data_IF_701706988180
#
_entry.id   IF_701706988180
#
_cell.length_a   1.000
_cell.length_b   1.000
_cell.length_c   1.000
_cell.angle_alpha   90.00
_cell.angle_beta   90.00
_cell.angle_gamma   90.00
#
_symmetry.space_group_name_H-M   'P 1'
#
loop_
_entity.id
_entity.type
_entity.pdbx_description
1 polymer ?
#
# COMPACT_ATOMS: atom_id res chain seq x y z
N UNK A 1 -13.27 -1.81 8.31
CA UNK A 1 -12.70 -3.21 8.09
C UNK A 1 -10.94 -2.95 8.66
N UNK A 2 -10.49 -3.88 9.52
CA UNK A 2 -9.20 -3.83 10.08
C UNK A 2 -8.32 -4.54 9.32
N UNK A 3 -7.56 -3.90 8.73
CA UNK A 3 -6.15 -4.45 7.78
C UNK A 3 -5.25 -5.02 8.61
N UNK A 4 -5.21 -6.43 7.77
CA UNK A 4 -3.68 -7.06 8.30
C UNK A 4 -2.44 -7.04 7.87
N UNK A 5 -0.91 -7.30 8.13
CA UNK A 5 0.04 -7.69 7.52
C UNK A 5 -0.46 -8.39 6.64
N UNK A 6 -0.64 -9.37 6.80
CA UNK A 6 -1.03 -10.34 5.60
C UNK A 6 -2.00 -10.16 4.34
N UNK A 7 -2.84 -9.49 4.61
CA UNK A 7 -4.02 -8.66 3.86
C UNK A 7 -2.78 -7.72 3.17
N UNK A 8 -1.89 -6.90 3.50
CA UNK A 8 -1.09 -6.25 2.89
C UNK A 8 -0.12 -6.01 1.49
N UNK A 9 0.37 -7.61 2.17
CA UNK A 9 1.74 -8.50 1.46
C UNK A 9 0.53 -8.97 -0.04
N UNK A 10 -1.09 -9.48 0.33
CA UNK A 10 -1.75 -9.37 -1.06
C UNK A 10 -1.64 -7.90 -1.65
N UNK A 11 -1.79 -6.64 -1.54
CA UNK A 11 -1.76 -5.56 -1.87
C UNK A 11 -0.85 -5.26 -2.62
N UNK A 12 0.56 -5.04 -2.01
CA UNK A 12 1.78 -4.74 -2.74
C UNK A 12 2.52 -5.36 -3.89
N UNK A 13 2.89 -4.44 -4.80
CA UNK A 13 3.04 -4.80 -5.61
C UNK A 13 4.73 -5.47 -6.22
N UNK A 14 4.68 -6.38 -5.15
CA UNK A 14 5.84 -7.63 -5.00
C UNK A 14 5.96 -8.54 -5.96
N UNK A 15 4.96 -8.67 -6.61
CA UNK A 15 4.57 -10.11 -7.85
C UNK A 15 4.22 -11.21 -6.72
N UNK A 16 3.14 -12.13 -7.36
CA UNK A 16 2.73 -13.14 -7.19
C UNK A 16 3.45 -14.76 -6.39
N UNK A 17 4.72 -14.23 -7.27
CA UNK A 17 5.40 -15.38 -6.58
C UNK A 17 6.25 -14.87 -5.33
N UNK A 18 6.64 -13.88 -4.99
CA UNK A 18 7.52 -12.93 -3.99
C UNK A 18 6.08 -13.19 -2.68
N UNK A 19 5.44 -12.62 -3.29
CA UNK A 19 3.85 -12.66 -2.05
C UNK A 19 3.75 -13.82 -1.49
N UNK A 20 3.24 -14.90 -2.38
CA UNK A 20 3.61 -16.62 -1.84
C UNK A 20 4.33 -16.75 -0.68
N UNK A 21 5.86 -16.63 -1.21
CA UNK A 21 7.10 -16.87 -0.34
C UNK A 21 7.08 -16.39 0.74
N UNK A 22 6.56 -14.61 1.41
CA UNK A 22 6.51 -13.94 2.24
C UNK A 22 5.78 -14.55 2.87
N UNK A 23 4.55 -14.61 2.84
CA UNK A 23 3.30 -15.77 3.00
C UNK A 23 3.65 -17.42 4.05
N UNK A 24 4.59 -17.40 3.27
CA UNK A 24 4.82 -19.28 3.63
C UNK A 24 6.13 -18.89 4.80
N UNK A 25 6.90 -17.83 4.35
CA UNK A 25 8.01 -17.89 5.85
C UNK A 25 7.66 -16.93 6.86
N UNK A 26 6.22 -15.96 7.02
CA UNK A 26 6.12 -15.41 7.96
C UNK A 26 5.77 -16.41 9.01
N UNK A 27 4.99 -17.59 8.88
CA UNK A 27 4.60 -18.28 10.27
C UNK A 27 5.56 -18.87 10.42
N UNK A 28 6.86 -18.93 10.12
CA UNK A 28 8.16 -19.95 10.01
C UNK A 28 9.11 -18.50 10.95
N UNK A 29 8.86 -17.25 10.86
CA UNK A 29 9.74 -16.16 11.57
C UNK A 29 9.72 -16.21 13.05
N UNK A 30 10.75 -16.11 13.65
CA UNK A 30 10.67 -15.78 15.32
C UNK A 30 9.92 -14.69 15.16
N UNK A 31 9.50 -14.05 16.65
CA UNK A 31 8.92 -12.43 17.12
C UNK A 31 9.23 -11.80 16.29
N UNK A 32 11.22 -11.33 16.71
CA UNK A 32 11.50 -10.42 16.53
C UNK A 32 12.09 -10.27 14.81
N UNK A 33 11.54 -10.79 14.15
CA UNK A 33 11.59 -11.35 12.26
C UNK A 33 10.80 -10.51 11.85
N UNK A 34 9.06 -11.19 12.91
CA UNK A 34 7.95 -11.10 12.44
C UNK A 34 7.59 -9.60 12.26
N UNK A 35 7.93 -9.02 14.06
CA UNK A 35 8.17 -7.63 13.85
C UNK A 35 8.82 -6.92 12.98
N UNK A 36 10.35 -7.13 13.06
CA UNK A 36 10.61 -6.48 11.92
C UNK A 36 10.05 -6.12 10.10
N UNK A 37 9.82 -7.27 10.05
CA UNK A 37 9.02 -7.93 8.58
C UNK A 37 7.31 -7.19 8.47
N UNK A 38 6.61 -6.89 9.81
CA UNK A 38 5.56 -6.08 9.82
C UNK A 38 5.76 -4.65 9.63
N UNK A 39 6.73 -4.08 9.97
CA UNK A 39 7.05 -2.92 9.61
C UNK A 39 7.38 -2.03 8.39
N UNK A 40 7.86 -3.12 7.89
CA UNK A 40 8.72 -3.33 6.32
C UNK A 40 7.48 -2.82 5.48
N UNK A 41 6.34 -3.63 5.86
CA UNK A 41 5.14 -4.05 5.36
C UNK A 41 4.41 -2.89 5.28
N UNK A 42 4.15 -2.17 6.65
CA UNK A 42 3.20 -1.19 7.08
C UNK A 42 3.95 -0.24 6.50
N UNK A 43 5.21 0.24 6.30
CA UNK A 43 5.88 1.45 5.85
C UNK A 43 5.83 1.37 4.36
N UNK A 44 5.58 0.42 3.69
CA UNK A 44 5.55 0.21 2.68
C UNK A 44 4.42 0.21 2.43
N UNK A 45 3.22 -0.20 2.70
CA UNK A 45 1.52 0.27 2.44
C UNK A 45 1.37 1.78 2.85
N UNK A 46 1.73 2.17 3.86
CA UNK A 46 1.44 3.68 4.08
C UNK A 46 2.57 4.78 2.79
N UNK A 47 3.72 4.31 2.15
CA UNK A 47 4.18 5.41 1.30
C UNK A 47 2.85 5.12 -0.03
N UNK A 48 2.76 3.88 -0.18
CA UNK A 48 2.05 3.70 -1.89
C UNK A 48 0.50 4.12 -1.07
N UNK A 49 -0.31 4.32 -0.06
CA UNK A 49 -1.51 4.65 0.57
C UNK A 49 -1.03 6.33 -0.02
N UNK A 50 0.39 6.84 0.44
CA UNK A 50 0.03 8.42 0.33
C UNK A 50 0.27 8.80 -1.12
N UNK A 51 1.14 8.07 -1.50
CA UNK A 51 1.18 8.99 -3.11
C UNK A 51 0.13 8.48 -4.13
N UNK A 52 -1.15 7.21 -3.46
CA UNK A 52 -2.69 7.04 -4.00
C UNK A 52 -3.09 8.20 -4.12
N UNK A 53 -3.28 8.49 -2.23
CA UNK A 53 -4.46 9.77 -1.67
C UNK A 53 -3.81 10.96 -2.19
N UNK A 54 -2.61 11.19 -2.40
CA UNK A 54 -2.19 12.76 -3.30
C UNK A 54 -2.52 12.90 -4.55
N UNK A 55 -2.68 11.67 -5.23
CA UNK A 55 -2.89 11.36 -6.77
C UNK A 55 -4.69 11.88 -6.99
N UNK A 56 -4.98 10.67 -5.99
CA UNK A 56 -6.93 10.91 -6.35
C UNK A 56 -7.12 12.34 -5.53
N UNK A 57 -6.57 13.03 -4.90
CA UNK A 57 -6.96 14.40 -4.14
C UNK A 57 -6.66 15.29 -5.41
N UNK A 58 -5.46 14.91 -6.04
CA UNK A 58 -5.49 16.10 -7.25
C UNK A 58 -6.25 16.20 -8.23
N UNK A 59 -6.75 14.67 -8.66
CA UNK A 59 -7.75 14.14 -9.77
C UNK A 59 -9.19 14.81 -9.35
N UNK A 60 -9.69 14.88 -7.88
CA UNK A 60 -11.14 15.27 -7.67
C UNK A 60 -10.66 16.63 -7.83
N UNK A 61 -9.82 17.30 -6.85
CA UNK A 61 -9.95 19.24 -6.84
C UNK A 61 -9.57 19.26 -8.49
N UNK A 62 -9.10 18.97 -9.92
CA UNK A 62 -9.31 19.02 -10.87
C UNK A 62 -10.72 18.66 -11.29
N UNK A 63 -11.50 17.84 -10.96
CA UNK A 63 -12.78 18.13 -11.52
C UNK A 63 -14.10 18.85 -10.98
N UNK A 64 -13.40 19.39 -9.57
CA UNK A 64 -14.33 20.02 -8.55
C UNK A 64 -14.03 21.66 -9.07
N UNK A 65 -12.95 21.96 -10.45
CA UNK A 65 -12.60 23.13 -10.99
C UNK A 65 -13.90 23.06 -11.91
N UNK A 66 -14.40 22.26 -12.72
CA UNK A 66 -15.68 21.97 -13.51
C UNK A 66 -17.03 22.12 -12.76
N UNK A 67 -17.05 21.81 -11.54
CA UNK A 67 -18.20 21.20 -11.04
C UNK A 67 -18.24 21.95 -9.71
N UNK A 68 -18.45 22.92 -9.31
CA UNK A 68 -19.05 23.65 -8.17
C UNK A 68 -19.56 22.78 -6.30
N UNK A 69 -17.73 21.72 -6.35
CA UNK A 69 -18.39 20.87 -5.33
C UNK A 69 -17.67 21.59 -4.13
N UNK A 70 -18.52 21.35 -2.67
CA UNK A 70 -18.05 21.87 -1.66
C UNK A 70 -16.85 21.07 -1.21
N UNK A 71 -15.89 21.66 -0.93
CA UNK A 71 -14.76 20.79 -0.49
C UNK A 71 -14.85 20.42 1.06
N UNK A 72 -15.59 20.12 2.02
CA UNK A 72 -15.46 19.40 3.12
C UNK A 72 -15.04 18.12 3.50
N UNK A 73 -15.57 18.02 4.94
CA UNK A 73 -14.41 16.66 5.39
C UNK A 73 -15.53 15.39 4.55
N UNK A 74 -17.14 15.49 3.97
CA UNK A 74 -16.71 14.25 3.30
C UNK A 74 -16.58 14.22 2.13
N UNK A 75 -15.84 15.28 1.34
CA UNK A 75 -15.26 15.21 0.24
C UNK A 75 -13.74 14.12 0.33
N UNK A 76 -13.11 15.05 1.00
CA UNK A 76 -11.60 14.13 1.69
C UNK A 76 -12.17 12.52 2.17
N UNK A 77 -12.89 12.48 3.18
CA UNK A 77 -13.53 11.22 3.46
C UNK A 77 -13.50 9.87 2.74
N UNK A 78 -14.59 10.10 1.06
CA UNK A 78 -15.25 9.65 -0.06
C UNK A 78 -13.61 9.35 -0.59
N UNK A 79 -12.72 10.59 -0.64
CA UNK A 79 -11.48 10.48 -1.58
C UNK A 79 -10.45 9.48 -0.93
N UNK A 80 -10.13 9.31 0.43
CA UNK A 80 -9.43 8.26 1.61
C UNK A 80 -10.03 7.10 1.23
N UNK A 81 -11.29 6.82 1.46
CA UNK A 81 -12.07 5.58 1.30
C UNK A 81 -11.82 5.08 0.03
N UNK A 82 -11.92 5.67 -1.01
CA UNK A 82 -11.52 5.57 -2.78
C UNK A 82 -10.29 5.17 -3.10
N UNK A 83 -9.14 5.64 -2.16
CA UNK A 83 -7.84 5.40 -2.08
C UNK A 83 -7.70 3.92 -1.52
N UNK A 84 -7.80 3.77 -0.36
CA UNK A 84 -8.11 2.27 0.35
C UNK A 84 -8.16 1.22 -1.19
N UNK A 85 -10.10 1.20 -1.09
CA UNK A 85 -10.73 0.64 -2.36
C UNK A 85 -9.46 -0.03 -3.70
N UNK A 86 -8.99 1.21 -4.07
CA UNK A 86 -7.82 0.87 -5.13
C UNK A 86 -6.74 0.53 -5.21
N UNK A 87 -6.18 0.48 -4.05
CA UNK A 87 -5.27 -0.39 -3.38
C UNK A 87 -5.18 -1.82 -3.11
N UNK A 88 -6.33 -1.97 -2.29
CA UNK A 88 -6.87 -3.28 -1.87
C UNK A 88 -7.46 -4.08 -3.32
N UNK A 89 -7.86 -3.46 -4.40
CA UNK A 89 -7.93 -3.87 -5.96
C UNK A 89 -6.58 -3.82 -7.17
N UNK A 90 -5.51 -3.56 -6.41
CA UNK A 90 -4.13 -3.75 -6.78
C UNK A 90 -4.61 -2.57 -8.09
N UNK A 91 -4.76 -1.57 -8.16
CA UNK A 91 -4.42 -0.38 -9.08
C UNK A 91 -3.84 0.76 -8.93
N UNK A 92 -2.90 -0.18 -8.88
CA UNK A 92 -1.56 1.14 -8.70
C UNK A 92 -0.81 1.29 -10.38
N UNK A 93 -1.14 2.59 -10.99
CA UNK A 93 -0.63 2.93 -12.54
C UNK A 93 1.02 3.40 -12.16
N UNK A 94 2.07 2.72 -12.14
CA UNK A 94 3.48 2.63 -12.58
C UNK A 94 4.21 4.21 -11.74
N UNK A 95 3.44 5.12 -10.97
CA UNK A 95 4.51 5.73 -10.29
C UNK A 95 5.33 4.93 -9.22
N UNK A 96 5.00 4.05 -8.73
CA UNK A 96 5.67 2.96 -7.43
C UNK A 96 6.77 2.34 -7.56
N UNK A 97 7.00 1.89 -8.96
CA UNK A 97 8.00 1.07 -9.43
C UNK A 97 9.37 0.91 -8.48
N UNK A 98 9.88 2.41 -9.05
CA UNK A 98 11.00 2.25 -7.79
C UNK A 98 10.90 2.06 -6.55
N UNK A 99 10.35 2.55 -5.77
CA UNK A 99 9.94 2.62 -4.17
C UNK A 99 9.84 1.30 -3.90
N UNK A 100 9.30 0.66 -5.01
CA UNK A 100 8.91 -0.87 -4.30
C UNK A 100 9.79 -2.13 -4.51
N UNK A 101 11.08 -1.50 -5.23
CA UNK A 101 12.02 -1.97 -5.53
C UNK A 101 13.03 -2.07 -4.43
N UNK A 102 13.40 -1.24 -3.73
CA UNK A 102 14.30 -0.91 -2.62
C UNK A 102 13.20 -1.71 -0.93
N UNK A 103 12.07 -2.26 -0.88
CA UNK A 103 10.98 -2.37 -0.25
C UNK A 103 11.66 -3.87 -0.49
N UNK A 104 11.39 -4.41 -1.78
CA UNK A 104 11.65 -5.96 -1.96
C UNK A 104 13.16 -6.15 -1.40
N UNK A 105 14.21 -5.19 -1.69
CA UNK A 105 15.57 -6.04 -1.60
C UNK A 105 15.38 -6.26 0.14
N UNK A 106 15.03 -5.18 0.92
CA UNK A 106 14.97 -5.35 2.38
C UNK A 106 14.08 -6.60 2.95
N UNK A 107 13.11 -6.59 2.12
CA UNK A 107 12.22 -8.06 2.49
C UNK A 107 13.04 -8.72 1.80
N UNK A 108 13.50 -9.38 1.19
CA UNK A 108 14.65 -10.40 0.50
C UNK A 108 15.55 -10.59 1.46
N UNK A 109 16.36 -9.61 2.03
CA UNK A 109 17.00 -9.73 3.15
C UNK A 109 16.56 -10.36 4.65
N UNK A 110 15.55 -9.88 5.11
CA UNK A 110 14.74 -10.24 6.29
C UNK A 110 14.43 -11.98 5.48
N UNK A 111 14.28 -12.77 4.54
CA UNK A 111 13.59 -13.94 4.49
C UNK A 111 15.04 -14.58 4.07
N UNK A 112 16.16 -14.21 3.59
CA UNK A 112 17.70 -15.01 3.23
C UNK A 112 18.04 -15.15 4.45
N UNK A 113 18.14 -13.99 5.64
CA UNK A 113 18.80 -14.59 7.10
C UNK A 113 17.79 -15.50 8.00
#
# INVERSE_FOLDING_TARGET
MKITTLDIVKFLPLGKDFQAKLLEKFDKMNPDQKFALEQIIWDAYEAIYKLKLEENIKLALLNTKESNVNLDENFYRNIKAETVKQIESGFYKSTADADISQIRKKLEELIKG
#
